data_IF_559163830674
#
_entry.id   IF_559163830674
#
_cell.length_a   1.000
_cell.length_b   1.000
_cell.length_c   1.000
_cell.angle_alpha   90.00
_cell.angle_beta   90.00
_cell.angle_gamma   90.00
#
_symmetry.space_group_name_H-M   'P 1'
#
loop_
_entity.id
_entity.type
_entity.pdbx_description
1 polymer ?
#
# COMPACT_ATOMS: atom_id res chain seq x y z
N UNK A 1 -16.66 20.25 33.58
CA UNK A 1 -16.16 20.16 32.17
C UNK A 1 -15.63 19.42 32.07
N UNK A 2 -15.12 18.70 31.26
CA UNK A 2 -14.54 17.61 30.73
C UNK A 2 -13.38 17.80 29.93
N UNK A 3 -12.02 17.63 31.16
CA UNK A 3 -10.94 18.87 31.04
C UNK A 3 -10.31 18.00 29.56
N UNK A 4 -10.36 16.43 29.56
CA UNK A 4 -9.99 15.75 28.40
C UNK A 4 -10.07 16.67 27.01
N UNK A 5 -10.77 16.84 26.80
CA UNK A 5 -11.33 17.41 25.19
C UNK A 5 -10.44 18.41 25.32
N UNK A 6 -10.31 19.33 25.95
CA UNK A 6 -9.34 20.58 25.92
C UNK A 6 -7.64 20.48 26.04
N UNK A 7 -7.74 18.78 25.63
CA UNK A 7 -6.15 18.69 26.22
C UNK A 7 -5.40 18.64 24.45
N UNK A 8 -5.88 18.56 23.44
CA UNK A 8 -5.88 18.60 22.61
C UNK A 8 -5.50 19.91 21.90
N UNK A 9 -6.07 21.37 22.54
CA UNK A 9 -5.70 22.79 22.04
C UNK A 9 -4.64 22.79 22.70
N UNK A 10 -3.66 22.40 23.63
CA UNK A 10 -2.40 22.48 24.57
C UNK A 10 -1.43 21.87 23.54
N UNK A 11 -1.65 20.19 23.53
CA UNK A 11 -0.80 19.16 22.92
C UNK A 11 -1.35 18.81 21.82
N UNK A 12 -1.39 19.30 20.66
CA UNK A 12 -1.64 18.29 18.95
C UNK A 12 -0.61 17.87 19.07
N UNK A 13 -1.68 16.43 18.61
CA UNK A 13 -0.82 15.00 18.25
C UNK A 13 0.34 15.25 17.19
N UNK A 14 0.91 14.44 17.64
CA UNK A 14 2.78 14.47 17.14
C UNK A 14 2.75 13.89 15.32
N UNK A 15 3.33 14.06 14.76
CA UNK A 15 3.71 14.00 13.25
C UNK A 15 4.62 12.61 13.33
N UNK A 16 3.79 11.71 12.31
CA UNK A 16 4.38 10.25 12.73
C UNK A 16 3.31 9.62 13.20
N UNK A 17 2.86 9.81 14.36
CA UNK A 17 1.67 8.89 14.45
C UNK A 17 0.18 9.01 14.13
N UNK A 18 -0.43 7.70 13.50
CA UNK A 18 -1.69 7.88 13.01
C UNK A 18 -2.95 8.44 13.35
N UNK A 19 -2.94 9.63 12.42
CA UNK A 19 -4.20 10.48 12.58
C UNK A 19 -5.20 10.00 11.57
N UNK A 20 -6.31 9.92 12.48
CA UNK A 20 -7.85 9.67 11.92
C UNK A 20 -8.27 10.52 10.71
N UNK A 21 -7.60 12.00 10.12
CA UNK A 21 -7.92 12.73 9.65
C UNK A 21 -7.14 13.26 9.10
N UNK A 22 -5.77 12.51 8.89
CA UNK A 22 -4.52 13.07 7.84
C UNK A 22 -4.38 11.87 7.34
N UNK A 23 -4.01 10.56 7.91
CA UNK A 23 -2.84 9.51 7.56
C UNK A 23 -3.93 8.67 6.49
N UNK A 24 -2.97 8.79 5.31
CA UNK A 24 -3.52 7.92 4.30
C UNK A 24 -2.27 7.07 3.52
N UNK A 25 -2.48 5.31 4.27
CA UNK A 25 -1.58 4.64 3.92
C UNK A 25 -1.69 3.79 2.49
N UNK A 26 -0.79 3.21 1.79
CA UNK A 26 -0.85 2.59 0.92
C UNK A 26 -1.70 1.10 0.96
N UNK A 27 -1.80 1.06 0.18
CA UNK A 27 -3.05 -0.44 -0.51
C UNK A 27 -2.14 -1.93 -0.74
N UNK A 28 -2.24 -3.04 -1.29
CA UNK A 28 -1.79 -3.60 -1.59
C UNK A 28 -2.08 -4.10 -3.20
N UNK A 29 -1.94 -5.24 -4.21
CA UNK A 29 -2.30 -5.43 -5.31
C UNK A 29 -2.47 -7.19 -5.22
N UNK A 30 -3.46 -7.36 -5.41
CA UNK A 30 -4.15 -8.85 -5.06
C UNK A 30 -4.73 -9.18 -6.72
N UNK A 31 -4.78 -10.81 -7.02
CA UNK A 31 -4.94 -11.28 -7.96
C UNK A 31 -6.62 -12.10 -7.67
N UNK A 32 -7.69 -11.83 -8.27
CA UNK A 32 -8.77 -12.09 -8.13
C UNK A 32 -8.78 -13.86 -8.39
N UNK A 33 -8.86 -14.73 -7.42
CA UNK A 33 -8.99 -16.09 -7.00
C UNK A 33 -10.18 -16.48 -7.85
N UNK A 34 -11.08 -16.55 -7.01
CA UNK A 34 -12.68 -17.02 -7.04
C UNK A 34 -13.89 -16.53 -6.46
N UNK A 35 -14.80 -16.65 -6.53
CA UNK A 35 -16.09 -16.53 -5.50
C UNK A 35 -16.25 -17.85 -5.00
N UNK A 36 -16.84 -17.11 -3.66
CA UNK A 36 -17.55 -18.18 -2.67
C UNK A 36 -18.79 -17.68 -2.30
N UNK A 37 -19.40 -18.39 -1.32
CA UNK A 37 -20.92 -17.99 -0.58
C UNK A 37 -20.83 -18.66 0.47
N UNK A 38 -20.68 -17.61 2.12
CA UNK A 38 -20.83 -18.02 3.03
C UNK A 38 -21.98 -17.35 3.68
N UNK A 39 -22.12 -17.73 5.05
CA UNK A 39 -23.10 -17.49 5.20
C UNK A 39 -22.90 -16.43 7.14
N UNK A 40 -23.65 -15.64 7.49
CA UNK A 40 -23.44 -15.29 8.53
C UNK A 40 -23.83 -15.46 9.83
N UNK A 41 -23.73 -15.22 10.99
CA UNK A 41 -24.46 -15.79 11.97
C UNK A 41 -26.06 -16.08 12.11
N UNK A 42 -26.21 -15.07 11.15
CA UNK A 42 -28.28 -14.48 11.10
C UNK A 42 -28.89 -15.25 10.09
N UNK A 43 -28.08 -16.19 9.40
CA UNK A 43 -28.42 -16.65 7.67
C UNK A 43 -28.49 -15.94 6.83
N UNK A 44 -28.10 -15.07 6.61
CA UNK A 44 -28.03 -13.93 5.60
C UNK A 44 -26.76 -14.42 4.39
N UNK A 45 -27.07 -14.51 3.20
CA UNK A 45 -26.13 -15.28 2.45
C UNK A 45 -25.35 -14.02 1.29
N UNK A 46 -24.15 -14.17 1.24
CA UNK A 46 -23.39 -13.25 1.01
C UNK A 46 -21.92 -14.06 0.01
N UNK A 47 -22.04 -13.86 -1.41
CA UNK A 47 -21.27 -14.00 -1.82
C UNK A 47 -19.93 -12.72 -2.33
N UNK A 48 -18.81 -13.73 -1.50
CA UNK A 48 -17.62 -12.98 -1.08
C UNK A 48 -16.76 -13.31 -2.97
N UNK A 49 -15.66 -12.71 -3.00
CA UNK A 49 -14.71 -12.62 -3.79
C UNK A 49 -13.26 -12.83 -2.98
N UNK A 50 -12.69 -13.81 -3.59
CA UNK A 50 -11.66 -14.34 -3.23
C UNK A 50 -9.99 -13.74 -3.50
N UNK A 51 -9.41 -12.87 -3.01
CA UNK A 51 -8.64 -12.36 -3.65
C UNK A 51 -6.88 -13.08 -3.47
N UNK A 52 -6.32 -12.84 -3.87
CA UNK A 52 -4.64 -13.77 -3.53
C UNK A 52 -3.76 -12.61 -3.67
N UNK A 53 -3.28 -12.69 -2.26
CA UNK A 53 -1.85 -11.10 -2.32
C UNK A 53 -0.64 -12.63 -2.64
N UNK A 54 -0.02 -11.97 -3.81
CA UNK A 54 1.08 -12.71 -4.03
C UNK A 54 2.64 -11.91 -3.29
N UNK A 55 3.58 -12.33 -3.58
CA UNK A 55 5.08 -11.09 -3.31
C UNK A 55 4.78 -9.75 -3.05
N UNK A 56 3.47 -8.83 -2.35
CA UNK A 56 4.10 -7.49 -2.47
C UNK A 56 5.00 -6.84 -1.54
N UNK A 57 5.72 -5.93 -2.28
CA UNK A 57 7.10 -4.92 -2.02
C UNK A 57 7.03 -3.79 -2.36
N UNK A 58 7.77 -3.08 -1.85
CA UNK A 58 7.83 -1.49 -1.89
C UNK A 58 8.97 -1.64 -3.02
N UNK A 59 8.94 -1.08 -4.20
CA UNK A 59 10.05 -1.07 -5.07
C UNK A 59 10.78 0.70 -5.07
N UNK A 60 9.51 1.06 -4.49
CA UNK A 60 9.91 3.02 -5.01
C UNK A 60 9.33 4.13 -3.88
N UNK A 61 9.50 5.07 -4.09
CA UNK A 61 9.17 6.24 -3.77
C UNK A 61 8.84 7.15 -4.84
N UNK A 62 7.66 8.19 -5.05
CA UNK A 62 7.57 9.43 -5.20
C UNK A 62 7.80 10.57 -4.12
N UNK A 63 8.33 11.50 -4.23
CA UNK A 63 8.64 12.41 -3.30
C UNK A 63 8.09 13.80 -3.74
N UNK A 64 7.45 14.69 -3.18
CA UNK A 64 6.35 16.20 -3.50
C UNK A 64 7.65 16.51 -4.08
N UNK A 65 8.89 16.90 -3.52
CA UNK A 65 9.68 17.77 -4.22
C UNK A 65 10.65 17.35 -5.96
N UNK A 66 10.01 15.79 -6.36
CA UNK A 66 10.35 15.23 -7.01
C UNK A 66 9.01 15.28 -8.46
N UNK A 67 8.17 14.95 -8.16
CA UNK A 67 7.04 14.60 -8.71
C UNK A 67 5.79 14.91 -8.22
N UNK A 68 5.83 15.98 -7.43
CA UNK A 68 4.42 17.02 -6.86
C UNK A 68 3.75 16.36 -6.12
N UNK A 69 3.76 15.31 -5.97
CA UNK A 69 3.37 14.21 -4.80
C UNK A 69 4.25 13.06 -4.11
N UNK A 70 3.32 12.37 -2.66
CA UNK A 70 3.70 11.79 -2.07
C UNK A 70 3.19 10.13 -2.27
N UNK A 71 3.57 9.38 -2.80
CA UNK A 71 3.57 8.27 -3.16
C UNK A 71 4.73 6.97 -3.37
N UNK A 72 3.77 5.64 -3.31
CA UNK A 72 4.54 4.38 -2.70
C UNK A 72 4.41 3.41 -4.16
N UNK A 73 5.40 3.08 -4.75
CA UNK A 73 4.89 1.91 -6.08
C UNK A 73 5.31 0.63 -5.25
N UNK A 74 4.54 -0.09 -5.32
CA UNK A 74 4.22 -1.38 -5.00
C UNK A 74 4.47 -2.55 -5.54
N UNK A 75 5.51 -3.51 -6.19
CA UNK A 75 5.04 -3.96 -6.95
C UNK A 75 4.40 -5.92 -6.84
N UNK A 76 4.08 -6.50 -7.36
CA UNK A 76 3.43 -7.44 -7.19
C UNK A 76 3.77 -9.25 -7.91
N UNK A 77 3.94 -10.21 -7.39
CA UNK A 77 4.08 -11.66 -7.83
C UNK A 77 5.37 -11.46 -8.74
N UNK A 78 6.29 -12.17 -7.84
CA UNK A 78 8.18 -12.27 -8.16
C UNK A 78 7.86 -13.21 -9.70
N UNK A 79 8.45 -12.39 -10.95
CA UNK A 79 8.70 -13.30 -12.26
C UNK A 79 10.34 -13.01 -12.33
N UNK A 80 10.08 -13.91 -13.12
CA UNK A 80 11.78 -14.13 -13.94
C UNK A 80 12.56 -12.63 -14.91
N UNK A 81 13.68 -12.13 -14.76
CA UNK A 81 14.17 -11.15 -15.36
C UNK A 81 13.56 -11.33 -16.89
N UNK A 82 13.65 -12.23 -17.70
CA UNK A 82 13.24 -12.17 -19.07
C UNK A 82 12.01 -12.28 -19.79
N UNK A 83 11.09 -12.03 -18.58
CA UNK A 83 9.57 -11.79 -18.50
C UNK A 83 9.65 -10.44 -19.37
N UNK A 84 10.32 -9.22 -18.58
CA UNK A 84 10.12 -7.95 -19.21
C UNK A 84 11.37 -7.59 -19.93
N UNK A 85 10.72 -6.05 -20.76
CA UNK A 85 11.39 -5.49 -21.09
C UNK A 85 12.57 -5.38 -20.43
N UNK A 86 13.90 -5.07 -21.43
CA UNK A 86 14.97 -4.68 -20.34
C UNK A 86 15.47 -3.77 -19.81
N UNK A 87 14.38 -2.35 -19.96
CA UNK A 87 14.09 -1.47 -19.43
C UNK A 87 13.63 -1.38 -18.13
N UNK A 88 12.53 -2.68 -18.09
CA UNK A 88 11.62 -2.76 -16.67
C UNK A 88 12.23 -3.63 -15.91
N UNK A 89 12.90 -4.48 -16.40
CA UNK A 89 13.85 -5.10 -15.34
C UNK A 89 14.90 -4.66 -14.86
N UNK A 90 15.56 -3.22 -15.48
CA UNK A 90 16.90 -2.82 -14.44
C UNK A 90 16.25 -1.71 -13.80
N UNK A 91 15.26 -1.30 -13.96
CA UNK A 91 14.61 -0.47 -12.53
C UNK A 91 14.28 -1.22 -11.26
N UNK A 92 14.25 -2.80 -11.46
CA UNK A 92 14.17 -3.68 -10.01
C UNK A 92 15.20 -4.04 -10.01
N UNK A 93 16.40 -3.98 -10.85
CA UNK A 93 17.48 -4.39 -10.33
C UNK A 93 18.29 -2.97 -9.43
N UNK A 94 18.40 -2.21 -9.88
CA UNK A 94 18.80 -0.37 -9.43
C UNK A 94 17.88 -0.30 -8.06
N UNK A 95 16.61 -0.60 -8.02
CA UNK A 95 15.80 -0.66 -6.84
C UNK A 95 16.65 -1.80 -5.33
N UNK A 96 17.65 -2.96 -6.27
CA UNK A 96 17.27 -3.85 -5.24
C UNK A 96 16.41 -5.01 -4.73
N UNK A 97 15.61 -4.91 -5.60
CA UNK A 97 14.23 -5.50 -5.59
C UNK A 97 13.77 -6.83 -6.44
N UNK A 98 13.36 -7.90 -6.14
CA UNK A 98 12.89 -9.13 -6.92
C UNK A 98 12.37 -8.32 -8.27
N UNK A 99 12.20 -8.78 -9.47
CA UNK A 99 11.33 -8.42 -10.79
C UNK A 99 9.94 -9.11 -10.33
N UNK A 100 9.23 -7.87 -10.61
CA UNK A 100 7.71 -8.19 -9.95
C UNK A 100 6.89 -7.98 -11.20
N UNK A 101 5.61 -8.86 -11.33
CA UNK A 101 4.93 -8.89 -12.61
C UNK A 101 3.95 -7.67 -12.98
N UNK A 102 3.50 -6.93 -12.01
CA UNK A 102 2.90 -5.60 -11.59
C UNK A 102 3.25 -4.59 -10.78
N UNK A 103 3.58 -3.35 -11.45
CA UNK A 103 3.43 -2.73 -10.12
C UNK A 103 2.12 -1.18 -10.02
N UNK A 104 2.30 -1.17 -9.20
CA UNK A 104 0.86 -0.29 -8.93
C UNK A 104 1.41 0.69 -7.61
N UNK A 105 0.75 2.60 -8.19
CA UNK A 105 1.23 3.51 -7.23
C UNK A 105 0.35 4.30 -6.61
N UNK A 106 0.45 4.20 -5.22
CA UNK A 106 -0.72 4.63 -4.19
C UNK A 106 -0.27 5.80 -4.04
N UNK A 107 -1.12 6.80 -3.71
CA UNK A 107 -0.76 8.06 -2.89
C UNK A 107 -0.59 8.02 -1.43
N UNK A 108 0.17 8.75 -0.74
CA UNK A 108 0.14 8.14 1.02
C UNK A 108 0.32 9.84 1.34
N UNK A 109 0.37 9.97 2.62
CA UNK A 109 0.76 10.61 3.16
C UNK A 109 2.05 10.48 3.93
N UNK A 110 2.57 11.92 4.24
CA UNK A 110 4.36 11.49 4.38
C UNK A 110 4.55 10.89 5.59
N UNK A 111 3.56 10.49 6.11
CA UNK A 111 3.78 9.89 7.75
C UNK A 111 3.99 7.90 7.37
N UNK A 112 3.31 7.60 6.58
CA UNK A 112 2.99 6.66 5.58
C UNK A 112 3.80 5.83 4.93
N UNK A 113 5.35 6.46 4.94
CA UNK A 113 6.33 6.14 3.86
C UNK A 113 6.70 4.79 4.51
N UNK A 114 7.01 3.66 3.84
CA UNK A 114 7.05 2.01 4.45
C UNK A 114 9.10 2.11 3.43
N UNK A 115 9.74 1.97 3.89
CA UNK A 115 11.06 1.57 3.33
C UNK A 115 11.04 0.66 2.43
N UNK A 116 12.24 0.85 1.09
CA UNK A 116 12.08 -0.21 0.06
C UNK A 116 12.26 -1.43 0.40
N UNK A 117 11.94 -2.57 -0.08
CA UNK A 117 12.65 -4.02 0.77
C UNK A 117 11.17 -4.77 0.79
#
# INVERSE_FOLDING_TARGET
>A
ENLEASKDWRDPPEFGEFNQFYSVRLGMVGCRVKYTREYDKYGNSMILSMVWVPDNQVIGHRTKEKDGRDAVIIGAMNVAPEFHHPRVSRQFKTAGVPVKHVTKEFRITADAFVPIG
#
